data_IF_991044728654
#
_entry.id   IF_991044728654
#
_cell.length_a   1.000
_cell.length_b   1.000
_cell.length_c   1.000
_cell.angle_alpha   90.00
_cell.angle_beta   90.00
_cell.angle_gamma   90.00
#
_symmetry.space_group_name_H-M   'P 1'
#
loop_
_entity.id
_entity.type
_entity.pdbx_description
1 polymer ?
#
# COMPACT_ATOMS: atom_id res chain seq x y z
N UNK A 1 -20.22 16.38 18.46
CA UNK A 1 -20.24 16.26 17.56
C UNK A 1 -18.84 17.28 16.93
N UNK A 2 -18.34 16.88 15.79
CA UNK A 2 -16.62 17.23 15.90
C UNK A 2 -16.79 17.88 14.30
N UNK A 3 -16.90 19.11 13.86
CA UNK A 3 -16.65 19.97 13.20
C UNK A 3 -15.93 19.29 11.95
N UNK A 4 -15.88 18.67 10.63
CA UNK A 4 -15.36 18.01 9.77
C UNK A 4 -14.67 19.45 9.13
N UNK A 5 -13.46 20.12 9.07
CA UNK A 5 -12.83 20.97 7.89
C UNK A 5 -13.66 21.28 6.62
N UNK A 6 -13.77 22.27 5.76
CA UNK A 6 -14.14 22.92 5.05
C UNK A 6 -13.00 22.04 3.90
N UNK A 7 -13.52 21.67 2.83
CA UNK A 7 -12.64 21.48 1.86
C UNK A 7 -11.56 22.72 0.69
N UNK A 8 -10.71 22.65 0.81
CA UNK A 8 -9.64 23.63 -0.12
C UNK A 8 -9.98 23.14 -1.61
N UNK A 9 -10.60 24.20 -2.33
CA UNK A 9 -10.39 23.97 -3.81
C UNK A 9 -9.44 23.35 -4.31
N UNK A 10 -9.15 22.71 -5.61
CA UNK A 10 -7.98 22.29 -6.08
C UNK A 10 -7.63 22.97 -7.17
N UNK A 11 -6.39 23.24 -7.33
CA UNK A 11 -6.01 24.23 -7.80
C UNK A 11 -5.96 23.53 -9.61
N UNK A 12 -6.14 24.54 -10.53
CA UNK A 12 -6.40 24.53 -11.77
C UNK A 12 -4.44 24.66 -12.11
N UNK A 13 -3.93 23.20 -13.00
CA UNK A 13 -2.61 23.01 -13.22
C UNK A 13 -3.00 23.11 -14.90
N UNK A 14 -1.57 23.53 -15.69
CA UNK A 14 -1.57 23.92 -16.95
C UNK A 14 -0.83 22.93 -17.38
N UNK A 15 -0.27 22.56 -16.66
CA UNK A 15 0.35 21.06 -17.29
C UNK A 15 0.90 19.71 -16.37
N UNK A 16 0.56 18.52 -16.67
CA UNK A 16 0.89 17.40 -15.81
C UNK A 16 2.02 17.02 -14.80
N UNK A 17 3.09 17.90 -15.05
CA UNK A 17 4.21 17.99 -14.26
C UNK A 17 3.92 18.90 -13.39
N UNK A 18 3.39 19.97 -13.60
CA UNK A 18 3.05 20.85 -12.65
C UNK A 18 2.49 20.45 -11.21
N UNK A 19 1.20 19.27 -11.66
CA UNK A 19 0.21 18.62 -11.18
C UNK A 19 1.27 17.62 -10.32
N UNK A 20 2.15 17.06 -10.74
CA UNK A 20 2.78 15.48 -10.40
C UNK A 20 3.71 16.39 -9.05
N UNK A 21 4.17 17.39 -9.56
CA UNK A 21 5.18 17.68 -8.47
C UNK A 21 4.49 18.43 -7.11
N UNK A 22 3.23 18.86 -7.35
CA UNK A 22 2.23 19.73 -6.44
C UNK A 22 1.46 18.23 -5.34
N UNK A 23 1.11 17.30 -5.95
CA UNK A 23 0.86 16.39 -5.30
C UNK A 23 2.21 15.57 -4.80
N UNK A 24 2.91 15.89 -5.15
CA UNK A 24 4.54 14.77 -4.18
C UNK A 24 5.12 15.72 -3.23
N UNK A 25 4.23 17.09 -3.14
CA UNK A 25 5.02 18.00 -1.91
C UNK A 25 3.60 18.54 -1.23
N UNK A 26 2.18 18.57 -1.75
CA UNK A 26 1.00 18.67 -0.68
C UNK A 26 0.36 17.25 -0.15
N UNK A 27 0.21 17.64 1.45
CA UNK A 27 -0.98 16.30 2.14
C UNK A 27 -2.31 16.57 1.50
N UNK A 28 -2.65 15.26 0.31
CA UNK A 28 -4.00 15.39 -0.28
C UNK A 28 -5.16 15.28 0.56
N UNK A 29 -5.48 14.80 2.43
CA UNK A 29 -6.27 14.84 2.97
C UNK A 29 -7.43 16.28 2.83
N UNK A 30 -7.03 17.61 2.41
CA UNK A 30 -7.60 18.72 2.59
C UNK A 30 -8.34 18.89 1.47
N UNK A 31 -8.03 18.19 0.05
CA UNK A 31 -8.19 18.66 -1.21
C UNK A 31 -9.49 17.10 -1.60
N UNK A 32 -9.02 15.97 -1.02
CA UNK A 32 -9.49 14.74 -1.69
C UNK A 32 -10.71 14.33 -0.96
N UNK A 33 -12.36 13.93 -1.38
CA UNK A 33 -12.98 13.46 -0.61
C UNK A 33 -13.03 11.61 -0.61
N UNK A 34 -12.58 11.45 0.74
CA UNK A 34 -11.90 9.89 0.46
C UNK A 34 -13.16 9.67 1.65
N UNK A 35 -14.44 9.85 1.55
CA UNK A 35 -15.62 9.06 1.88
C UNK A 35 -16.25 8.44 0.84
N UNK A 36 -15.91 8.68 -0.18
CA UNK A 36 -16.91 7.91 -1.43
C UNK A 36 -15.77 7.39 -2.56
N UNK A 37 -14.48 6.38 -2.03
CA UNK A 37 -13.50 5.84 -2.82
C UNK A 37 -14.16 5.17 -3.60
N UNK A 38 -13.94 5.50 -5.11
CA UNK A 38 -13.94 4.48 -6.40
C UNK A 38 -13.04 3.61 -6.64
N UNK A 39 -13.23 2.71 -7.27
CA UNK A 39 -12.52 1.97 -7.56
C UNK A 39 -12.05 2.12 -9.25
N UNK A 40 -10.92 2.80 -9.41
CA UNK A 40 -10.56 3.32 -10.87
C UNK A 40 -10.30 1.85 -11.14
N UNK A 41 -10.34 1.30 -12.62
CA UNK A 41 -10.15 0.34 -13.41
C UNK A 41 -9.74 1.14 -14.43
N UNK A 42 -8.14 0.45 -14.52
CA UNK A 42 -7.48 1.13 -15.82
C UNK A 42 -7.67 -0.01 -16.61
N UNK A 43 -8.87 -0.06 -17.44
CA UNK A 43 -8.52 -1.02 -18.82
C UNK A 43 -7.83 -0.75 -19.76
N UNK A 44 -7.07 -0.17 -19.54
CA UNK A 44 -5.86 0.77 -21.29
C UNK A 44 -4.89 0.98 -20.37
N UNK A 45 -4.52 0.51 -19.44
CA UNK A 45 -2.85 0.55 -18.48
C UNK A 45 -2.24 -0.72 -19.13
N UNK A 46 -1.00 -0.33 -20.39
CA UNK A 46 -0.58 -1.69 -20.64
C UNK A 46 0.22 -1.69 -19.37
N UNK A 47 0.53 -3.53 -18.93
CA UNK A 47 1.97 -3.46 -18.19
C UNK A 47 3.02 -3.15 -18.98
N UNK A 48 3.67 -2.03 -18.37
CA UNK A 48 5.30 -1.94 -19.28
C UNK A 48 5.94 -3.55 -18.91
N UNK A 49 6.46 -4.05 -19.84
CA UNK A 49 7.57 -4.71 -20.12
C UNK A 49 9.07 -4.39 -19.98
N UNK A 50 9.48 -4.36 -18.86
CA UNK A 50 11.11 -4.22 -18.93
C UNK A 50 11.62 -5.18 -19.18
N UNK A 51 12.81 -5.24 -20.35
CA UNK A 51 13.71 -6.40 -20.54
C UNK A 51 14.84 -6.60 -19.54
N UNK A 52 14.84 -6.94 -19.11
CA UNK A 52 16.25 -7.08 -17.73
C UNK A 52 17.13 -8.50 -18.27
N UNK A 53 18.21 -8.59 -17.86
CA UNK A 53 19.30 -9.82 -17.69
C UNK A 53 18.96 -10.51 -16.35
N UNK A 54 18.63 -11.47 -16.35
CA UNK A 54 18.90 -12.15 -14.93
C UNK A 54 19.72 -13.75 -15.27
N UNK A 55 20.44 -13.73 -13.92
CA UNK A 55 21.39 -15.00 -14.02
C UNK A 55 20.69 -15.96 -13.09
N UNK A 56 20.46 -17.16 -13.33
CA UNK A 56 19.71 -18.17 -12.64
C UNK A 56 20.85 -19.52 -12.52
N UNK A 57 20.67 -20.30 -11.69
CA UNK A 57 21.05 -21.61 -11.39
C UNK A 57 21.20 -22.58 -12.83
N UNK A 58 22.00 -23.17 -13.32
CA UNK A 58 21.43 -24.42 -14.37
C UNK A 58 20.41 -25.09 -13.77
N UNK A 59 20.66 -26.31 -12.56
CA UNK A 59 19.67 -27.01 -12.35
C UNK A 59 18.40 -26.13 -12.42
N UNK A 60 18.01 -24.95 -11.72
CA UNK A 60 16.70 -24.73 -11.39
C UNK A 60 16.00 -24.48 -12.84
N UNK A 61 17.18 -23.49 -13.59
CA UNK A 61 16.43 -23.32 -15.06
C UNK A 61 15.46 -24.59 -15.73
N UNK A 62 16.94 -25.81 -15.37
CA UNK A 62 16.17 -27.13 -15.87
C UNK A 62 14.87 -27.78 -15.22
N UNK A 63 14.72 -27.45 -14.24
CA UNK A 63 13.85 -27.91 -13.50
C UNK A 63 12.55 -27.26 -13.78
N UNK A 64 12.59 -25.27 -13.94
CA UNK A 64 11.58 -24.63 -14.50
C UNK A 64 11.40 -25.10 -15.80
N UNK A 65 12.11 -25.34 -17.04
CA UNK A 65 11.61 -25.83 -18.08
C UNK A 65 10.81 -27.15 -17.98
N UNK A 66 11.16 -28.38 -17.02
CA UNK A 66 10.46 -29.26 -17.25
C UNK A 66 8.91 -29.34 -16.67
N UNK A 67 8.92 -28.08 -15.74
CA UNK A 67 7.31 -28.36 -14.63
C UNK A 67 6.66 -27.17 -16.28
N UNK A 68 7.39 -26.58 -17.11
CA UNK A 68 6.53 -25.54 -17.95
C UNK A 68 6.11 -26.20 -18.97
N UNK A 69 6.95 -27.66 -19.22
CA UNK A 69 6.07 -28.47 -20.82
C UNK A 69 5.42 -29.68 -20.26
N UNK A 70 5.46 -29.73 -18.77
CA UNK A 70 4.60 -30.90 -18.61
C UNK A 70 2.98 -29.59 -17.34
N UNK A 71 3.08 -28.30 -18.40
CA UNK A 71 1.81 -27.58 -17.57
C UNK A 71 1.60 -27.14 -19.57
N UNK A 72 1.99 -27.86 -20.42
CA UNK A 72 2.06 -27.03 -21.64
C UNK A 72 1.99 -25.88 -21.70
N UNK A 73 3.33 -25.29 -21.07
CA UNK A 73 3.32 -23.58 -20.78
C UNK A 73 4.77 -23.44 -21.62
N UNK A 74 5.20 -22.12 -21.84
CA UNK A 74 6.25 -21.16 -22.05
C UNK A 74 7.12 -21.13 -20.93
N UNK A 75 8.38 -21.52 -20.37
CA UNK A 75 9.00 -21.69 -19.36
C UNK A 75 9.33 -19.72 -18.50
N UNK A 76 9.38 -19.14 -19.96
CA UNK A 76 9.22 -17.54 -19.61
C UNK A 76 7.94 -17.26 -18.95
N UNK A 77 6.79 -17.88 -19.47
CA UNK A 77 5.55 -17.55 -18.87
C UNK A 77 5.11 -18.35 -17.28
N UNK A 78 5.58 -19.06 -17.82
CA UNK A 78 5.81 -20.15 -16.30
C UNK A 78 6.52 -19.01 -14.61
N UNK A 79 7.47 -18.96 -15.05
CA UNK A 79 8.64 -17.97 -14.48
C UNK A 79 7.51 -16.65 -14.05
N UNK A 80 7.33 -15.98 -15.01
CA UNK A 80 6.63 -14.35 -14.50
C UNK A 80 5.44 -15.21 -13.39
N UNK A 81 4.81 -16.34 -13.86
CA UNK A 81 3.53 -16.26 -12.67
C UNK A 81 4.48 -16.56 -11.39
N UNK A 82 5.28 -17.27 -11.34
CA UNK A 82 5.97 -17.95 -10.08
C UNK A 82 6.37 -16.61 -9.33
N UNK A 83 7.23 -15.79 -10.16
CA UNK A 83 7.41 -14.44 -9.93
C UNK A 83 6.62 -13.42 -9.20
N UNK A 84 5.82 -13.52 -9.97
CA UNK A 84 4.19 -12.37 -9.76
C UNK A 84 3.64 -12.78 -8.30
N UNK A 85 3.39 -13.96 -8.38
CA UNK A 85 2.57 -15.25 -7.03
C UNK A 85 3.55 -14.74 -5.87
N UNK A 86 4.80 -14.97 -5.65
CA UNK A 86 5.67 -14.97 -4.60
C UNK A 86 6.03 -13.32 -4.44
N UNK A 87 5.34 -12.28 -4.88
CA UNK A 87 5.86 -10.50 -5.03
C UNK A 87 4.25 -10.27 -4.38
N UNK A 88 3.50 -10.87 -4.76
CA UNK A 88 1.77 -10.75 -3.87
C UNK A 88 2.11 -11.21 -2.79
N UNK A 89 2.37 -12.18 -2.78
CA UNK A 89 2.55 -13.16 -1.21
C UNK A 89 3.41 -12.41 0.53
N UNK A 90 4.61 -12.09 -0.30
CA UNK A 90 5.62 -10.93 0.53
C UNK A 90 4.66 -9.98 0.81
N UNK A 91 4.64 -8.79 -0.40
CA UNK A 91 3.92 -7.60 -0.10
C UNK A 91 2.29 -7.70 0.59
N UNK A 92 1.59 -8.72 0.53
CA UNK A 92 0.06 -8.63 1.28
C UNK A 92 0.56 -9.20 2.63
N UNK A 93 1.81 -9.95 2.82
CA UNK A 93 1.98 -10.59 4.30
C UNK A 93 2.47 -9.08 4.96
N UNK A 94 3.55 -8.27 4.42
CA UNK A 94 3.85 -7.53 5.19
C UNK A 94 2.86 -6.12 5.35
N UNK A 95 1.70 -6.02 4.80
CA UNK A 95 0.41 -5.33 4.57
C UNK A 95 -0.49 -5.69 6.12
N UNK A 96 -0.18 -7.04 6.39
CA UNK A 96 -1.13 -7.89 7.17
C UNK A 96 -0.36 -7.72 8.34
N UNK A 97 1.11 -7.60 8.63
CA UNK A 97 1.83 -7.28 9.80
C UNK A 97 2.03 -5.88 9.86
N UNK A 98 1.93 -5.04 9.40
CA UNK A 98 2.01 -3.35 9.46
C UNK A 98 0.34 -2.79 10.13
N UNK A 99 -0.83 -3.36 9.53
CA UNK A 99 -2.02 -3.30 9.92
C UNK A 99 -2.28 -3.95 11.39
N UNK A 100 -1.66 -4.95 11.95
CA UNK A 100 -2.00 -5.43 13.18
C UNK A 100 -0.79 -5.08 14.05
N UNK A 101 0.57 -4.49 13.79
CA UNK A 101 1.49 -3.36 14.86
C UNK A 101 0.42 -2.23 15.18
N UNK A 102 -0.50 -1.93 13.87
CA UNK A 102 -1.02 -0.22 14.22
C UNK A 102 -2.27 -0.37 14.86
N UNK A 103 -3.15 -1.69 15.12
CA UNK A 103 -3.99 -1.81 15.96
C UNK A 103 -3.45 -2.39 17.71
N UNK A 104 -2.36 -2.77 17.63
CA UNK A 104 -1.77 -2.76 19.32
C UNK A 104 -1.14 -1.81 20.28
N UNK A 105 -0.72 -0.92 18.81
CA UNK A 105 -0.54 0.92 19.75
C UNK A 105 -1.65 1.50 19.84
N UNK A 106 -2.93 0.93 19.17
CA UNK A 106 -4.56 1.84 19.75
C UNK A 106 -5.01 1.13 21.02
N UNK A 107 -4.82 0.31 21.61
CA UNK A 107 -4.86 -0.15 22.76
C UNK A 107 -4.39 -0.01 24.24
N UNK A 108 -2.84 0.65 24.02
CA UNK A 108 -2.47 1.30 25.21
C UNK A 108 -2.75 2.61 25.23
N UNK A 109 -3.48 3.50 24.79
CA UNK A 109 -4.12 4.78 25.59
C UNK A 109 -5.54 4.80 26.05
N UNK A 110 -5.74 3.86 27.25
CA UNK A 110 -7.01 3.80 27.87
C UNK A 110 -6.32 3.60 29.31
N UNK A 111 -6.79 5.23 30.15
CA UNK A 111 -6.76 4.97 31.40
C UNK A 111 -5.27 5.02 31.84
N UNK A 112 -4.95 6.59 32.42
CA UNK A 112 -4.48 7.22 34.10
C UNK A 112 -5.38 8.10 33.84
N UNK A 113 -6.33 7.64 34.92
CA UNK A 113 -7.08 8.96 35.69
C UNK A 113 -6.03 9.85 36.64
N UNK A 114 -5.69 10.85 36.44
CA UNK A 114 -4.79 11.70 37.70
C UNK A 114 -5.21 11.41 38.89
N UNK A 115 -4.73 11.09 39.57
CA UNK A 115 -5.30 11.27 41.28
C UNK A 115 -5.77 12.39 41.21
N UNK A 116 -7.37 12.31 42.14
CA UNK A 116 -8.09 13.72 42.11
C UNK A 116 -7.80 13.67 43.42
N UNK A 117 -6.78 14.77 44.37
CA UNK A 117 -6.77 14.95 45.35
C UNK A 117 -7.65 16.04 46.22
N UNK A 118 -8.20 14.93 47.31
CA UNK A 118 -9.11 15.71 48.05
C UNK A 118 -8.65 15.79 49.43
N UNK A 119 -8.47 16.84 50.18
CA UNK A 119 -7.60 17.45 50.92
C UNK A 119 -8.48 18.32 51.51
N UNK A 120 -9.84 18.15 52.19
CA UNK A 120 -10.40 19.16 52.96
C UNK A 120 -10.79 18.32 54.14
N UNK A 121 -10.38 18.78 55.12
CA UNK A 121 -10.70 18.41 56.72
C UNK A 121 -9.75 18.71 57.34
N UNK A 122 -9.77 20.28 57.99
CA UNK A 122 -9.09 20.32 59.37
C UNK A 122 -8.86 21.50 59.89
N UNK A 123 -9.25 22.34 59.94
CA UNK A 123 -9.02 24.08 60.82
C UNK A 123 -10.47 24.80 60.68
#
# INVERSE_FOLDING_TARGET
MTKRPARKAIPRFTSEAQERTFWETHDTSPFVDWSKPRVAVFPNLKPSTETISLRLPAALLAELKALANKRDVPYQSLLKVFLAERVDRETQGVNALSARALQLRKGRRRARKPPVDRARLRG
#
